data_IF_688240544854
#
_entry.id   IF_688240544854
#
_cell.length_a   1.000
_cell.length_b   1.000
_cell.length_c   1.000
_cell.angle_alpha   90.00
_cell.angle_beta   90.00
_cell.angle_gamma   90.00
#
_symmetry.space_group_name_H-M   'P 1'
#
loop_
_entity.id
_entity.type
_entity.pdbx_description
1 polymer ?
#
# COMPACT_ATOMS: atom_id res chain seq x y z
N UNK A 1 -1.92 -52.06 22.85
CA UNK A 1 -1.43 -50.87 24.36
C UNK A 1 -2.18 -49.99 23.75
N UNK A 2 -2.76 -49.50 25.20
CA UNK A 2 -3.72 -47.89 25.60
C UNK A 2 -2.49 -47.43 26.06
N UNK A 3 -2.31 -45.80 25.75
CA UNK A 3 -1.38 -44.99 26.25
C UNK A 3 -2.47 -43.94 26.60
N UNK A 4 -2.63 -43.28 27.83
CA UNK A 4 -3.24 -42.58 27.99
C UNK A 4 -3.13 -41.13 27.85
N UNK A 5 -3.53 -40.27 27.73
CA UNK A 5 -3.16 -38.14 27.83
C UNK A 5 -3.88 -37.81 29.29
N UNK A 6 -3.35 -37.36 29.58
CA UNK A 6 -3.59 -36.62 31.03
C UNK A 6 -3.86 -35.53 30.84
N UNK A 7 -5.06 -34.81 30.99
CA UNK A 7 -5.29 -33.20 30.93
C UNK A 7 -5.18 -32.81 32.14
N UNK A 8 -4.70 -31.69 32.77
CA UNK A 8 -4.41 -31.25 33.82
C UNK A 8 -5.61 -30.19 33.60
N UNK A 9 -6.68 -30.21 34.31
CA UNK A 9 -7.39 -29.14 34.67
C UNK A 9 -7.29 -28.34 35.99
N UNK A 10 -6.40 -27.29 36.35
CA UNK A 10 -6.28 -26.89 37.68
C UNK A 10 -7.07 -25.61 37.85
N UNK A 11 -8.35 -26.18 38.44
CA UNK A 11 -9.01 -25.05 39.43
C UNK A 11 -8.57 -24.68 40.14
N UNK A 12 -8.47 -23.05 40.49
CA UNK A 12 -8.41 -22.28 42.13
C UNK A 12 -8.65 -20.95 42.05
N UNK A 13 -9.80 -21.39 42.50
CA UNK A 13 -10.75 -20.02 42.91
C UNK A 13 -9.66 -19.10 43.98
N UNK A 14 -9.19 -18.34 43.73
CA UNK A 14 -8.79 -17.39 44.47
C UNK A 14 -9.66 -15.52 45.06
N UNK A 15 -10.08 -15.22 45.84
CA UNK A 15 -10.89 -14.39 46.11
C UNK A 15 -10.33 -13.12 46.12
N UNK A 16 -11.29 -11.94 45.30
CA UNK A 16 -11.07 -10.41 45.55
C UNK A 16 -10.52 -10.10 46.57
N UNK A 17 -9.83 -9.53 47.09
CA UNK A 17 -9.56 -8.29 47.49
C UNK A 17 -8.22 -7.11 47.12
N UNK A 18 -8.66 -5.52 46.85
CA UNK A 18 -7.66 -4.71 46.76
C UNK A 18 -6.77 -4.51 45.30
N UNK A 19 -7.89 -3.37 44.93
CA UNK A 19 -7.88 -2.14 44.13
C UNK A 19 -7.01 -1.23 44.15
N UNK A 20 -5.14 -1.65 43.29
CA UNK A 20 -4.86 -0.74 43.28
C UNK A 20 -4.67 0.08 41.79
N UNK A 21 -5.22 1.34 41.87
CA UNK A 21 -4.81 1.80 40.54
C UNK A 21 -3.63 1.83 39.67
N UNK A 22 -3.59 1.90 38.40
CA UNK A 22 -2.36 1.65 37.68
C UNK A 22 -1.48 2.85 37.72
N UNK A 23 -1.66 3.58 38.66
CA UNK A 23 -0.48 4.71 39.14
C UNK A 23 0.60 4.40 40.40
N UNK A 24 0.55 2.99 40.77
CA UNK A 24 2.04 2.79 41.18
C UNK A 24 2.94 2.29 40.28
N UNK A 25 2.73 2.31 39.43
CA UNK A 25 4.48 1.49 38.96
C UNK A 25 5.02 2.22 37.88
N UNK A 26 5.22 3.44 38.43
CA UNK A 26 5.95 4.39 37.33
C UNK A 26 6.69 5.52 38.47
N UNK A 27 7.42 4.47 39.49
CA UNK A 27 8.13 4.93 40.47
C UNK A 27 9.99 4.36 40.53
N UNK A 28 10.22 4.58 39.26
CA UNK A 28 12.17 4.62 39.39
C UNK A 28 12.62 4.62 38.49
N UNK A 29 13.47 6.38 39.12
CA UNK A 29 14.87 6.79 38.35
C UNK A 29 14.26 8.24 37.44
N UNK A 30 15.20 9.37 38.15
CA UNK A 30 15.06 10.89 37.87
C UNK A 30 15.10 11.35 36.26
N UNK A 31 15.07 12.14 36.55
CA UNK A 31 15.22 13.45 35.63
C UNK A 31 14.53 13.53 34.36
N UNK A 32 13.68 14.31 34.42
CA UNK A 32 13.27 16.04 33.10
C UNK A 32 12.76 14.64 31.82
N UNK A 33 11.28 14.05 32.23
CA UNK A 33 10.31 13.69 31.23
C UNK A 33 9.02 14.67 31.83
N UNK A 34 8.29 15.54 31.21
CA UNK A 34 7.27 16.87 31.04
C UNK A 34 5.99 15.66 31.51
N UNK A 35 5.13 15.15 32.57
CA UNK A 35 4.67 14.04 32.20
C UNK A 35 3.60 14.89 31.38
N UNK A 36 3.63 14.21 30.10
CA UNK A 36 2.21 14.79 29.55
C UNK A 36 1.13 14.24 30.51
N UNK A 37 0.01 15.18 31.14
CA UNK A 37 -1.27 14.88 31.53
C UNK A 37 -1.93 14.56 29.98
N UNK A 38 -2.44 13.24 30.31
CA UNK A 38 -3.52 12.32 28.82
C UNK A 38 -4.95 13.72 28.99
N UNK A 39 -4.45 14.66 28.69
CA UNK A 39 -5.15 15.46 28.15
C UNK A 39 -7.20 14.21 27.19
N UNK A 40 -8.03 14.60 27.15
CA UNK A 40 -8.97 13.64 26.60
C UNK A 40 -8.57 13.01 25.60
N UNK A 41 -8.67 11.97 25.37
CA UNK A 41 -8.58 10.96 24.11
C UNK A 41 -9.28 11.29 23.04
N UNK A 42 -8.55 12.04 22.40
CA UNK A 42 -9.03 12.37 20.80
C UNK A 42 -9.44 10.93 19.97
N UNK A 43 -10.86 11.14 19.92
CA UNK A 43 -11.38 9.64 19.26
C UNK A 43 -10.91 9.71 17.71
N UNK A 44 -9.86 9.12 17.50
CA UNK A 44 -9.19 8.75 16.05
C UNK A 44 -10.16 8.02 14.62
N UNK A 45 -11.50 7.19 15.42
CA UNK A 45 -12.21 6.20 14.96
C UNK A 45 -12.95 7.22 14.29
N UNK A 46 -13.16 6.99 13.09
CA UNK A 46 -15.17 7.39 12.39
C UNK A 46 -15.63 5.98 11.93
N UNK A 47 -17.18 5.80 12.42
CA UNK A 47 -17.85 5.05 11.54
C UNK A 47 -16.62 3.48 12.09
N UNK A 48 -16.87 2.63 10.83
CA UNK A 48 -16.95 1.13 10.91
C UNK A 48 -15.44 1.08 10.93
N UNK A 49 -14.63 1.63 9.98
CA UNK A 49 -13.23 1.11 8.92
C UNK A 49 -12.47 2.39 8.94
N UNK A 50 -13.55 3.58 9.68
CA UNK A 50 -11.83 4.89 9.00
C UNK A 50 -11.59 5.49 9.77
N UNK A 51 -9.89 6.13 9.76
CA UNK A 51 -9.76 6.80 10.90
C UNK A 51 -9.33 8.15 10.40
N UNK A 52 -9.57 9.12 11.50
CA UNK A 52 -9.01 10.57 10.74
C UNK A 52 -8.12 11.06 11.72
N UNK A 53 -6.90 11.08 11.74
CA UNK A 53 -5.31 11.42 11.88
C UNK A 53 -5.99 12.55 12.85
N UNK A 54 -5.30 12.32 14.09
CA UNK A 54 -5.21 13.37 15.03
C UNK A 54 -3.84 14.92 14.78
N UNK A 55 -3.31 14.02 14.24
CA UNK A 55 -2.12 15.16 13.23
C UNK A 55 -1.74 14.41 12.11
N UNK A 56 -1.86 15.42 11.28
CA UNK A 56 -1.35 15.00 9.71
C UNK A 56 0.17 14.32 9.89
N UNK A 57 0.01 13.73 8.81
CA UNK A 57 1.09 12.79 8.26
C UNK A 57 1.90 13.33 7.17
N UNK A 58 2.99 13.67 6.87
CA UNK A 58 3.80 14.64 5.84
C UNK A 58 4.40 13.10 5.32
N UNK A 59 4.57 13.42 3.63
CA UNK A 59 5.09 12.86 2.57
C UNK A 59 6.76 14.21 2.72
N UNK A 60 7.66 13.76 3.23
CA UNK A 60 8.82 14.50 3.34
C UNK A 60 9.86 14.01 2.33
N UNK A 61 9.83 13.10 1.52
CA UNK A 61 10.49 12.47 0.56
C UNK A 61 10.01 11.35 -0.42
N UNK A 62 9.95 10.95 -1.40
CA UNK A 62 9.30 10.31 -2.11
C UNK A 62 10.31 9.78 -3.12
N UNK A 63 10.51 8.10 -3.54
CA UNK A 63 11.55 8.12 -4.94
C UNK A 63 10.32 7.26 -5.63
N UNK A 64 10.74 6.97 -7.28
CA UNK A 64 9.80 5.95 -8.04
C UNK A 64 10.86 5.41 -9.28
N UNK A 65 11.50 4.21 -9.13
CA UNK A 65 12.27 3.92 -9.90
C UNK A 65 11.54 2.57 -10.81
N UNK A 66 11.46 2.43 -12.16
CA UNK A 66 10.91 1.41 -12.87
C UNK A 66 11.76 0.95 -13.92
N UNK A 67 11.20 0.15 -14.45
CA UNK A 67 12.04 -1.13 -15.88
C UNK A 67 11.54 0.00 -16.94
N UNK A 68 12.23 -0.73 -18.19
CA UNK A 68 12.09 -0.22 -19.48
C UNK A 68 11.13 0.23 -19.63
N UNK A 69 10.03 -1.03 -19.60
CA UNK A 69 8.58 -0.38 -20.48
C UNK A 69 8.20 0.43 -19.79
N UNK A 70 7.64 0.53 -18.63
CA UNK A 70 7.03 1.80 -17.63
C UNK A 70 7.35 2.81 -18.09
N UNK A 71 8.98 2.69 -18.55
CA UNK A 71 9.75 4.41 -18.93
C UNK A 71 9.54 4.34 -20.16
N UNK A 72 8.89 3.71 -21.23
CA UNK A 72 8.17 3.77 -22.77
C UNK A 72 6.68 4.43 -22.41
N UNK A 73 6.31 4.59 -21.58
CA UNK A 73 4.82 5.14 -20.77
C UNK A 73 4.33 6.30 -21.15
N UNK A 74 3.82 6.68 -20.94
CA UNK A 74 2.62 8.19 -20.42
C UNK A 74 3.80 8.67 -19.37
N UNK A 75 3.79 8.45 -18.23
CA UNK A 75 4.58 8.47 -17.21
C UNK A 75 6.00 8.55 -17.19
N UNK A 76 6.72 8.02 -18.04
CA UNK A 76 8.03 7.75 -18.23
C UNK A 76 8.91 9.18 -18.04
N UNK A 77 8.76 10.42 -18.05
CA UNK A 77 9.62 11.31 -18.50
C UNK A 77 9.44 12.11 -16.81
N UNK A 78 8.53 11.13 -15.70
CA UNK A 78 8.35 11.84 -14.21
C UNK A 78 8.97 11.08 -13.36
N UNK A 79 9.54 9.70 -13.76
CA UNK A 79 10.12 8.62 -12.44
C UNK A 79 11.14 9.29 -12.39
N UNK A 80 11.82 9.02 -11.13
CA UNK A 80 12.93 9.01 -11.01
C UNK A 80 13.97 8.90 -11.62
N UNK A 81 13.90 7.22 -11.82
CA UNK A 81 15.08 6.61 -12.62
C UNK A 81 14.13 5.43 -13.13
N UNK A 82 14.58 5.35 -14.34
CA UNK A 82 14.33 4.35 -15.30
C UNK A 82 15.43 3.59 -15.61
N UNK A 83 15.42 2.07 -14.88
CA UNK A 83 16.32 1.31 -15.68
C UNK A 83 17.29 1.07 -17.41
N UNK A 84 17.94 0.41 -17.60
CA UNK A 84 18.53 0.43 -18.21
C UNK A 84 17.99 -1.07 -19.60
N UNK A 85 17.98 -1.79 -18.19
CA UNK A 85 16.86 -3.16 -18.66
C UNK A 85 16.35 -4.04 -17.58
N UNK A 86 15.45 -4.61 -17.37
CA UNK A 86 15.01 -4.95 -16.27
C UNK A 86 15.52 -6.37 -15.61
N UNK A 87 16.62 -5.98 -15.45
CA UNK A 87 17.29 -7.03 -14.67
C UNK A 87 18.64 -6.06 -13.71
N UNK A 88 18.37 -4.68 -13.99
CA UNK A 88 19.24 -3.25 -13.47
C UNK A 88 20.65 -4.16 -12.92
N UNK A 89 21.31 -4.52 -13.64
CA UNK A 89 22.77 -5.10 -13.43
C UNK A 89 22.34 -6.80 -12.45
N UNK A 90 21.74 -7.14 -12.36
CA UNK A 90 21.44 -8.45 -11.37
C UNK A 90 21.30 -9.65 -12.28
N UNK A 91 21.63 -10.46 -11.38
CA UNK A 91 21.54 -11.91 -12.24
C UNK A 91 20.19 -12.73 -12.29
N UNK A 92 19.74 -12.59 -11.05
CA UNK A 92 18.17 -12.83 -11.38
C UNK A 92 16.89 -12.07 -11.42
N UNK A 93 16.02 -12.07 -11.58
CA UNK A 93 14.94 -11.22 -11.47
C UNK A 93 14.59 -10.64 -10.16
N UNK A 94 15.02 -11.69 -8.92
CA UNK A 94 14.40 -11.25 -7.28
C UNK A 94 15.22 -10.20 -6.85
N UNK A 95 16.59 -10.89 -7.62
CA UNK A 95 17.94 -9.70 -7.46
C UNK A 95 17.53 -8.34 -7.77
N UNK A 96 17.06 -8.18 -8.69
CA UNK A 96 16.55 -6.93 -9.53
C UNK A 96 15.40 -5.91 -8.75
N UNK A 97 14.53 -6.87 -8.38
CA UNK A 97 13.42 -6.79 -7.44
C UNK A 97 13.84 -5.85 -6.64
N UNK A 98 14.98 -6.87 -5.69
CA UNK A 98 15.50 -6.12 -4.63
C UNK A 98 16.48 -5.23 -4.69
N UNK A 99 17.35 -4.61 -5.80
CA UNK A 99 17.76 -3.24 -6.35
C UNK A 99 16.63 -2.55 -6.11
N UNK A 100 15.29 -2.75 -6.87
CA UNK A 100 14.72 -1.32 -7.13
C UNK A 100 14.15 -0.93 -5.61
N UNK A 101 14.08 -1.54 -4.81
CA UNK A 101 13.47 -1.41 -2.92
C UNK A 101 14.88 -0.90 -2.69
N UNK A 102 15.67 -1.16 -2.76
CA UNK A 102 17.02 -0.71 -1.90
C UNK A 102 17.24 1.15 -2.60
N UNK A 103 17.61 0.65 -3.90
CA UNK A 103 17.54 2.22 -4.61
C UNK A 103 16.61 3.43 -4.80
N UNK A 104 15.38 2.82 -4.55
CA UNK A 104 13.76 3.74 -4.17
C UNK A 104 14.07 4.40 -2.82
N UNK A 105 14.23 3.75 -1.78
CA UNK A 105 14.84 3.92 -0.61
C UNK A 105 16.07 5.12 -0.42
N UNK A 106 17.15 4.69 -0.81
CA UNK A 106 18.24 5.42 -0.79
C UNK A 106 17.99 6.87 -1.45
N UNK A 107 17.12 7.05 -2.45
CA UNK A 107 16.41 8.19 -3.16
C UNK A 107 15.66 9.00 -2.24
N UNK A 108 14.83 7.95 -1.80
CA UNK A 108 13.65 8.98 -1.06
C UNK A 108 14.58 9.60 0.30
N UNK A 109 15.24 8.74 1.04
CA UNK A 109 16.42 9.52 2.00
C UNK A 109 16.63 10.33 1.68
N UNK A 110 17.41 10.80 0.39
CA UNK A 110 18.05 11.62 -0.42
C UNK A 110 17.58 13.01 -0.33
N UNK A 111 16.15 12.86 -1.02
CA UNK A 111 15.28 13.77 -1.61
C UNK A 111 14.53 14.47 -0.09
N UNK A 112 14.43 13.62 1.07
CA UNK A 112 13.74 14.14 2.64
C UNK A 112 15.19 14.78 3.01
N UNK A 113 16.37 14.75 2.91
CA UNK A 113 17.73 14.87 3.93
C UNK A 113 17.66 14.13 4.51
N UNK A 114 17.45 12.91 4.90
CA UNK A 114 17.33 12.17 5.92
C UNK A 114 18.50 11.38 6.09
N UNK A 115 18.60 10.48 7.17
CA UNK A 115 19.97 8.91 6.79
C UNK A 115 18.88 7.29 7.50
N UNK A 116 19.60 6.78 7.14
CA UNK A 116 19.05 5.48 8.06
C UNK A 116 18.62 6.15 9.22
N UNK A 117 19.59 6.24 10.38
CA UNK A 117 19.47 6.59 11.45
C UNK A 117 18.28 7.04 11.70
N UNK A 118 17.95 8.35 11.10
CA UNK A 118 16.73 8.95 11.47
C UNK A 118 15.29 7.95 11.76
N UNK A 119 15.23 7.21 10.42
CA UNK A 119 14.00 6.30 10.76
C UNK A 119 14.11 5.19 11.54
N UNK A 120 12.95 5.38 12.56
CA UNK A 120 12.39 4.51 13.77
C UNK A 120 11.85 2.88 12.81
N UNK A 121 11.43 2.83 11.77
CA UNK A 121 10.79 1.89 11.21
C UNK A 121 10.37 1.90 9.48
N UNK A 122 10.82 0.57 8.85
CA UNK A 122 10.67 0.56 7.49
C UNK A 122 9.32 -0.01 7.58
N UNK A 123 8.12 0.01 6.79
CA UNK A 123 6.97 -0.89 6.72
C UNK A 123 6.95 -0.87 4.84
N UNK A 124 7.26 -2.33 4.58
CA UNK A 124 7.75 -3.03 3.78
C UNK A 124 7.48 -3.84 3.08
N UNK A 125 6.59 -4.51 1.30
CA UNK A 125 6.39 -5.45 0.89
C UNK A 125 7.04 -5.58 -0.52
N UNK A 126 6.38 -6.86 -0.87
CA UNK A 126 6.44 -7.00 -2.39
C UNK A 126 5.28 -8.40 -2.73
N UNK A 127 5.25 -8.41 -3.80
CA UNK A 127 4.66 -10.06 -4.61
C UNK A 127 5.08 -10.82 -4.36
N UNK A 128 6.09 -11.00 -3.90
CA UNK A 128 7.01 -12.61 -4.00
C UNK A 128 6.48 -13.54 -2.00
N UNK A 129 6.53 -14.75 -2.37
CA UNK A 129 6.38 -15.57 -1.32
C UNK A 129 7.58 -15.27 -0.02
N UNK A 130 6.80 -15.04 0.65
CA UNK A 130 7.15 -14.16 2.22
C UNK A 130 8.40 -13.12 1.96
N UNK A 131 7.90 -12.42 1.22
CA UNK A 131 8.13 -10.88 0.86
C UNK A 131 10.02 -11.14 0.43
N UNK A 132 10.90 -11.76 -0.03
CA UNK A 132 11.64 -12.11 -0.06
C UNK A 132 12.61 -10.86 -0.81
N UNK A 133 11.84 -10.16 -1.91
CA UNK A 133 12.44 -9.22 -2.52
C UNK A 133 12.82 -8.05 -1.27
N UNK A 134 12.21 -7.93 -0.89
CA UNK A 134 12.00 -7.17 0.14
C UNK A 134 13.12 -6.81 1.59
N UNK A 135 13.04 -8.43 2.08
CA UNK A 135 14.08 -8.82 2.74
C UNK A 135 15.88 -8.45 2.29
N UNK A 136 16.00 -8.84 1.13
CA UNK A 136 17.72 -8.31 1.10
C UNK A 136 17.67 -7.22 0.15
N UNK A 137 16.29 -6.50 -0.07
CA UNK A 137 16.49 -4.94 -0.69
C UNK A 137 16.70 -4.05 0.25
N UNK A 138 16.51 -4.63 1.46
CA UNK A 138 16.24 -2.93 2.55
C UNK A 138 17.35 -3.72 3.79
N UNK A 139 17.59 -4.69 4.28
CA UNK A 139 18.62 -5.66 5.11
C UNK A 139 19.69 -4.78 5.26
N UNK A 140 20.63 -3.86 4.13
CA UNK A 140 21.73 -3.35 4.32
C UNK A 140 21.17 -1.70 5.21
N UNK A 141 20.26 -1.43 5.59
CA UNK A 141 19.87 -0.09 5.92
C UNK A 141 19.85 -0.28 7.91
N UNK A 142 20.02 -1.69 7.84
CA UNK A 142 19.74 -1.82 9.75
C UNK A 142 18.24 -0.88 10.09
N UNK A 143 17.56 -1.19 9.51
CA UNK A 143 16.29 -0.55 10.15
C UNK A 143 15.39 -1.19 10.92
N UNK A 144 14.94 -1.32 12.12
CA UNK A 144 13.61 -2.27 12.18
C UNK A 144 12.45 -2.04 11.00
N UNK A 145 12.69 -4.01 11.34
CA UNK A 145 11.46 -4.30 9.71
C UNK A 145 10.11 -4.54 9.89
N UNK A 146 9.09 -3.76 9.64
CA UNK A 146 7.61 -4.59 9.48
C UNK A 146 7.27 -5.09 8.36
N UNK A 147 7.64 -6.42 7.99
CA UNK A 147 6.85 -6.51 6.28
C UNK A 147 5.39 -6.68 6.42
N UNK A 148 5.03 -6.36 5.25
CA UNK A 148 3.33 -6.32 5.55
C UNK A 148 3.12 -7.39 3.81
N UNK A 149 2.47 -7.70 3.59
CA UNK A 149 1.09 -8.15 2.56
C UNK A 149 0.05 -7.91 1.99
N UNK A 150 -0.38 -7.54 1.52
CA UNK A 150 -1.74 -6.94 0.61
C UNK A 150 -2.02 -7.25 -0.78
N UNK A 151 -0.85 -7.70 -1.44
CA UNK A 151 -0.76 -8.27 -2.67
C UNK A 151 -0.61 -6.68 -3.42
N UNK A 152 -1.57 -6.53 -4.27
CA UNK A 152 -0.83 -5.44 -5.24
C UNK A 152 -1.57 -4.13 -4.10
N UNK A 153 -2.15 -4.27 -3.07
CA UNK A 153 -2.40 -3.23 -1.99
C UNK A 153 -1.76 -2.96 -1.20
N UNK A 154 -0.90 -3.63 -1.24
CA UNK A 154 0.54 -3.48 -0.34
C UNK A 154 1.46 -2.20 0.02
N UNK A 155 1.13 -1.08 -0.97
CA UNK A 155 1.32 0.18 -0.90
C UNK A 155 0.26 1.05 -0.27
N UNK A 156 -0.87 0.78 -0.42
CA UNK A 156 -1.78 1.24 0.93
C UNK A 156 -1.43 1.02 2.15
N UNK A 157 -1.29 -0.09 2.09
CA UNK A 157 -1.15 -0.93 3.50
C UNK A 157 -0.21 -0.33 4.86
N UNK A 158 0.95 -0.24 3.91
CA UNK A 158 2.46 0.38 4.38
C UNK A 158 2.48 1.49 4.76
N UNK A 159 1.55 2.57 3.98
CA UNK A 159 1.34 4.03 4.18
C UNK A 159 -0.10 4.13 5.11
N UNK A 160 -0.43 3.04 5.49
CA UNK A 160 -1.14 3.22 6.42
C UNK A 160 -1.04 3.11 7.79
N UNK A 161 -0.13 2.07 7.75
CA UNK A 161 0.78 1.46 9.40
C UNK A 161 1.92 2.49 9.40
N UNK A 162 2.16 2.82 8.61
CA UNK A 162 3.63 4.12 8.62
C UNK A 162 2.80 4.85 9.32
N UNK A 163 1.63 5.77 8.40
CA UNK A 163 0.97 6.94 9.22
C UNK A 163 0.62 6.86 10.48
N UNK A 164 -0.36 5.31 10.80
CA UNK A 164 -0.32 5.41 11.99
C UNK A 164 0.67 5.52 12.82
N UNK A 165 1.59 4.42 12.79
CA UNK A 165 2.90 4.70 14.04
C UNK A 165 3.72 6.22 13.99
N UNK A 166 2.79 7.29 13.04
CA UNK A 166 4.04 8.32 12.79
C UNK A 166 2.62 9.07 13.66
N UNK A 167 1.54 9.00 13.35
CA UNK A 167 0.40 10.17 14.14
C UNK A 167 0.29 9.44 15.50
N UNK A 168 0.37 8.32 16.03
CA UNK A 168 0.08 7.94 17.02
C UNK A 168 1.41 7.62 18.23
N UNK A 169 2.14 8.75 17.52
CA UNK A 169 3.58 8.86 18.61
C UNK A 169 5.16 7.74 18.34
N UNK A 170 4.71 7.00 17.79
CA UNK A 170 5.70 5.80 17.98
C UNK A 170 7.04 6.06 17.07
N UNK A 171 6.92 6.93 16.14
CA UNK A 171 7.93 7.25 15.40
C UNK A 171 7.60 8.84 15.19
N UNK A 172 8.84 9.57 14.57
CA UNK A 172 8.94 10.83 13.99
C UNK A 172 9.11 11.01 12.60
N UNK A 173 9.39 9.56 12.29
CA UNK A 173 10.19 9.40 10.82
C UNK A 173 9.72 7.68 10.73
N UNK A 174 9.28 7.03 9.12
CA UNK A 174 9.48 6.34 8.92
C UNK A 174 9.37 6.31 7.15
N UNK A 175 10.31 5.04 7.19
CA UNK A 175 10.01 4.68 5.46
C UNK A 175 8.78 3.68 5.29
N UNK A 176 7.71 4.05 4.26
CA UNK A 176 7.24 2.92 3.65
C UNK A 176 7.59 2.31 1.99
N UNK A 177 7.76 1.37 1.63
CA UNK A 177 8.37 0.98 0.46
C UNK A 177 7.93 -0.23 -0.04
N UNK A 178 7.22 -0.45 -1.71
CA UNK A 178 6.97 -1.72 -2.03
C UNK A 178 7.35 -1.11 -3.32
N UNK A 179 7.29 -2.90 -3.89
CA UNK A 179 8.08 -3.00 -5.18
C UNK A 179 7.57 -4.41 -6.04
N UNK A 180 7.27 -3.92 -7.09
CA UNK A 180 6.85 -5.56 -7.70
C UNK A 180 7.46 -5.58 -9.52
N UNK A 181 8.27 -6.98 -9.54
CA UNK A 181 9.00 -7.10 -11.19
C UNK A 181 7.75 -8.15 -12.17
N UNK A 182 7.74 -7.95 -13.40
CA UNK A 182 6.45 -8.64 -13.89
C UNK A 182 7.19 -10.08 -13.94
N UNK A 183 8.87 -10.53 -14.16
CA UNK A 183 9.54 -11.59 -14.31
C UNK A 183 9.41 -12.15 -12.76
N UNK A 184 9.63 -11.60 -11.84
CA UNK A 184 9.66 -12.26 -10.55
C UNK A 184 8.35 -12.98 -10.04
N UNK A 185 7.28 -11.33 -10.11
CA UNK A 185 5.92 -11.72 -9.69
C UNK A 185 4.90 -12.59 -10.91
N UNK A 186 5.20 -12.48 -12.05
CA UNK A 186 4.29 -13.71 -12.99
C UNK A 186 4.41 -14.76 -13.12
N UNK A 187 5.64 -15.19 -12.47
CA UNK A 187 5.72 -16.54 -12.85
C UNK A 187 5.30 -17.43 -11.76
N UNK A 188 4.53 -16.43 -10.83
CA UNK A 188 3.83 -17.24 -9.44
C UNK A 188 2.45 -17.51 -10.09
N UNK A 189 1.80 -17.27 -10.68
CA UNK A 189 0.51 -17.29 -11.55
C UNK A 189 0.50 -17.35 -12.91
N UNK A 190 1.36 -17.16 -13.87
CA UNK A 190 1.71 -17.49 -15.42
C UNK A 190 3.12 -17.85 -15.67
N UNK A 191 2.65 -19.06 -15.16
CA UNK A 191 3.99 -20.45 -15.52
C UNK A 191 3.80 -20.88 -16.73
N UNK A 192 4.28 -21.40 -18.21
CA UNK A 192 5.80 -21.03 -18.57
C UNK A 192 5.53 -19.87 -18.95
N UNK A 193 6.66 -18.61 -18.53
CA UNK A 193 6.45 -17.19 -19.00
C UNK A 193 6.75 -16.97 -20.24
N UNK A 194 7.10 -17.86 -21.02
CA UNK A 194 7.52 -17.68 -22.47
C UNK A 194 6.06 -17.92 -23.35
N UNK A 195 4.70 -17.97 -22.42
CA UNK A 195 3.51 -17.84 -23.10
C UNK A 195 3.08 -16.89 -22.50
N UNK A 196 3.75 -15.86 -21.77
CA UNK A 196 3.00 -14.70 -21.45
C UNK A 196 1.91 -14.07 -22.82
N UNK A 197 2.22 -14.05 -24.22
CA UNK A 197 2.15 -13.13 -25.00
C UNK A 197 0.31 -14.51 -25.28
N UNK A 198 -0.08 -14.82 -24.72
CA UNK A 198 -1.22 -15.60 -24.68
C UNK A 198 -2.51 -15.17 -23.48
N UNK A 199 -1.60 -13.98 -23.22
CA UNK A 199 -2.91 -13.27 -22.34
C UNK A 199 -4.34 -13.14 -22.56
N UNK A 200 -5.39 -13.30 -22.29
CA UNK A 200 -7.01 -12.39 -22.20
C UNK A 200 -6.71 -11.06 -22.36
N UNK A 201 -7.71 -10.05 -23.26
CA UNK A 201 -7.90 -8.89 -22.78
C UNK A 201 -7.73 -8.43 -21.28
N UNK A 202 -8.65 -9.07 -20.96
CA UNK A 202 -8.75 -8.60 -18.86
C UNK A 202 -7.65 -8.89 -18.31
N UNK A 203 -6.55 -9.17 -18.78
CA UNK A 203 -5.23 -9.59 -18.27
C UNK A 203 -4.42 -8.30 -18.11
N UNK A 204 -4.10 -7.17 -17.04
CA UNK A 204 -2.93 -7.17 -16.79
C UNK A 204 -1.61 -7.04 -16.98
N UNK A 205 -0.39 -6.22 -17.29
CA UNK A 205 0.90 -6.69 -17.24
C UNK A 205 1.51 -6.03 -15.84
N UNK A 206 2.43 -6.79 -14.93
CA UNK A 206 2.91 -6.55 -13.86
C UNK A 206 3.75 -5.33 -14.01
N UNK A 207 3.98 -4.57 -13.51
CA UNK A 207 4.54 -3.15 -13.34
C UNK A 207 6.00 -3.97 -13.04
N UNK A 208 6.84 -3.25 -13.45
CA UNK A 208 8.45 -3.67 -13.05
C UNK A 208 8.80 -1.78 -12.25
N UNK A 209 8.83 -1.94 -10.89
CA UNK A 209 9.19 -0.64 -10.27
C UNK A 209 8.70 -0.53 -8.97
N UNK A 210 9.37 0.48 -8.13
CA UNK A 210 9.45 0.55 -6.49
C UNK A 210 9.33 1.85 -6.16
N UNK A 211 8.30 2.21 -5.16
CA UNK A 211 8.24 3.56 -4.79
C UNK A 211 8.45 3.38 -3.30
N UNK A 212 9.35 4.61 -3.12
CA UNK A 212 9.26 4.75 -1.24
C UNK A 212 9.08 5.53 -0.72
N UNK A 213 8.39 5.91 -0.07
CA UNK A 213 7.93 7.25 1.11
C UNK A 213 8.50 7.49 2.33
N UNK A 214 8.96 8.58 2.65
CA UNK A 214 9.53 8.76 3.94
C UNK A 214 8.83 9.80 4.41
N UNK A 215 7.92 9.36 5.13
CA UNK A 215 6.98 9.68 6.70
C UNK A 215 7.55 10.55 7.67
N UNK A 216 6.41 11.94 7.78
CA UNK A 216 7.42 12.54 8.47
C UNK A 216 5.56 13.32 9.53
N UNK A 217 5.78 13.01 10.99
CA UNK A 217 5.10 14.06 12.05
C UNK A 217 5.40 15.71 11.27
N UNK A 218 5.88 16.25 10.95
CA UNK A 218 6.09 17.50 10.83
C UNK A 218 6.44 17.52 9.29
N UNK A 219 6.28 18.97 8.53
CA UNK A 219 6.57 19.28 7.57
C UNK A 219 8.37 19.84 7.45
N UNK A 220 8.64 18.92 6.71
CA UNK A 220 10.15 19.37 6.38
C UNK A 220 10.64 19.20 4.96
N UNK A 221 11.67 20.03 4.69
CA UNK A 221 11.65 20.13 2.87
C UNK A 221 11.05 20.56 2.29
N UNK A 222 11.06 19.30 0.76
CA UNK A 222 9.63 19.75 -0.12
C UNK A 222 8.91 18.73 0.06
N UNK A 223 8.07 19.29 0.94
CA UNK A 223 6.74 18.39 1.61
C UNK A 223 5.93 18.60 0.31
N UNK A 224 5.13 17.94 -0.26
CA UNK A 224 4.19 17.60 -1.28
C UNK A 224 2.70 17.45 -1.05
N UNK A 225 2.59 16.52 0.21
CA UNK A 225 1.07 16.40 0.62
C UNK A 225 1.26 15.83 1.96
N UNK A 226 0.01 16.07 2.72
CA UNK A 226 -0.31 14.79 3.89
C UNK A 226 -1.26 14.40 3.64
N UNK A 227 -1.21 13.25 4.74
CA UNK A 227 -2.20 12.07 4.92
C UNK A 227 -2.97 12.64 5.95
N UNK A 228 -3.97 12.61 6.18
CA UNK A 228 -5.13 13.23 6.81
C UNK A 228 -6.05 12.16 7.59
N UNK A 229 -6.57 11.26 6.64
CA UNK A 229 -7.19 10.15 7.12
C UNK A 229 -7.09 8.92 6.01
N UNK A 230 -7.73 7.76 6.99
CA UNK A 230 -7.53 6.52 5.91
C UNK A 230 -9.23 5.40 6.08
N UNK A 231 -8.97 4.22 5.54
CA UNK A 231 -10.51 3.74 5.45
C UNK A 231 -9.68 2.11 5.07
N UNK A 232 -9.79 1.30 6.29
CA UNK A 232 -9.01 0.45 5.95
C UNK A 232 -10.11 -0.84 5.98
N UNK A 233 -10.34 -1.43 4.74
CA UNK A 233 -10.71 -2.40 3.74
C UNK A 233 -11.05 -3.43 4.44
N UNK A 234 -12.04 -4.28 3.56
CA UNK A 234 -12.38 -6.10 4.25
C UNK A 234 -11.81 -6.65 3.12
N UNK A 235 -11.52 -8.02 3.50
CA UNK A 235 -11.18 -8.90 2.40
C UNK A 235 -13.00 -9.30 1.41
N UNK A 236 -13.21 -8.91 0.30
CA UNK A 236 -14.32 -8.90 -0.59
C UNK A 236 -14.13 -10.48 -1.25
N UNK A 237 -15.46 -11.31 -1.10
CA UNK A 237 -14.96 -12.11 -2.52
C UNK A 237 -16.56 -12.78 -3.12
N UNK A 238 -16.43 -12.39 -4.24
CA UNK A 238 -17.46 -12.53 -5.41
C UNK A 238 -17.18 -13.69 -6.00
N UNK A 239 -16.23 -14.51 -6.05
CA UNK A 239 -16.49 -16.08 -6.06
C UNK A 239 -15.88 -16.38 -7.72
N UNK A 240 -15.17 -15.40 -7.98
CA UNK A 240 -14.20 -15.44 -8.86
C UNK A 240 -13.12 -16.20 -9.01
N UNK A 241 -12.41 -17.00 -9.91
CA UNK A 241 -11.51 -18.02 -10.15
C UNK A 241 -10.59 -17.44 -11.19
N UNK A 242 -10.94 -16.67 -12.13
CA UNK A 242 -9.94 -15.92 -13.18
C UNK A 242 -9.17 -15.32 -12.62
N UNK A 243 -7.40 -16.22 -12.17
CA UNK A 243 -6.73 -14.91 -12.23
C UNK A 243 -5.93 -13.99 -13.17
N UNK A 244 -6.56 -14.08 -14.35
CA UNK A 244 -5.77 -13.42 -15.69
C UNK A 244 -7.25 -12.53 -15.32
N UNK A 245 -7.95 -12.12 -14.80
CA UNK A 245 -8.85 -10.69 -14.46
C UNK A 245 -8.81 -10.20 -13.22
N UNK A 246 -7.51 -9.83 -12.67
CA UNK A 246 -7.07 -9.36 -10.89
C UNK A 246 -8.39 -8.36 -11.07
N UNK A 247 -8.72 -7.53 -12.24
CA UNK A 247 -9.08 -6.30 -12.04
C UNK A 247 -10.52 -6.50 -11.41
N UNK A 248 -11.40 -7.53 -12.39
CA UNK A 248 -13.09 -8.04 -11.49
C UNK A 248 -13.05 -8.57 -10.36
N UNK A 249 -11.90 -9.09 -9.80
CA UNK A 249 -11.68 -9.71 -8.60
C UNK A 249 -11.42 -8.68 -7.34
N UNK A 250 -10.92 -7.54 -7.66
CA UNK A 250 -10.47 -6.17 -7.22
C UNK A 250 -11.66 -5.37 -6.87
N UNK A 251 -12.27 -4.93 -8.23
CA UNK A 251 -13.12 -4.44 -8.05
C UNK A 251 -14.21 -4.24 -6.80
N UNK A 252 -14.71 -5.32 -6.53
CA UNK A 252 -15.81 -5.17 -5.43
C UNK A 252 -15.40 -5.13 -4.41
N UNK A 253 -14.24 -5.44 -3.95
CA UNK A 253 -13.48 -4.91 -2.82
C UNK A 253 -13.11 -3.08 -2.77
N UNK A 254 -12.79 -2.48 -3.66
CA UNK A 254 -12.63 -1.27 -3.82
C UNK A 254 -14.29 -0.22 -3.46
N UNK A 255 -14.99 -1.04 -4.19
CA UNK A 255 -16.55 -0.79 -3.97
C UNK A 255 -16.93 -0.65 -2.71
N UNK A 256 -16.19 -1.56 -2.26
CA UNK A 256 -16.33 -1.67 -0.53
C UNK A 256 -16.00 -0.83 0.43
N UNK A 257 -14.68 -0.49 -0.33
CA UNK A 257 -14.06 0.38 0.98
C UNK A 257 -14.08 2.01 0.10
N UNK A 258 -14.64 1.90 -0.48
CA UNK A 258 -14.98 3.31 -1.11
C UNK A 258 -16.17 4.11 -0.69
N UNK A 259 -17.20 2.61 -0.57
CA UNK A 259 -19.02 3.15 -0.02
C UNK A 259 -18.62 3.40 1.54
N UNK A 260 -17.69 2.64 2.03
CA UNK A 260 -17.57 2.80 3.46
C UNK A 260 -16.56 4.19 4.24
N UNK A 261 -16.09 4.35 3.20
CA UNK A 261 -15.05 5.69 3.31
C UNK A 261 -15.88 6.95 3.20
N UNK A 262 -16.93 7.00 1.98
CA UNK A 262 -17.99 7.73 2.12
C UNK A 262 -18.95 7.83 3.33
N UNK A 263 -19.75 7.01 3.86
CA UNK A 263 -20.34 6.70 4.92
C UNK A 263 -19.25 7.04 6.18
N UNK A 264 -18.44 6.49 6.39
CA UNK A 264 -17.91 6.57 7.41
C UNK A 264 -17.75 8.26 7.77
N UNK A 265 -16.99 8.80 6.87
CA UNK A 265 -16.81 10.46 6.82
C UNK A 265 -18.01 10.94 6.32
N UNK A 266 -19.33 10.62 6.16
CA UNK A 266 -20.38 11.62 6.06
C UNK A 266 -19.85 12.32 4.55
N UNK A 267 -19.01 11.98 3.64
CA UNK A 267 -18.26 12.92 2.54
C UNK A 267 -18.96 12.37 1.36
N UNK A 268 -19.22 13.10 -0.09
CA UNK A 268 -19.58 12.68 -1.01
C UNK A 268 -17.97 12.50 -2.06
N UNK A 269 -18.16 12.34 -3.51
CA UNK A 269 -17.67 12.17 -4.51
C UNK A 269 -17.11 13.70 -4.94
N UNK A 270 -17.91 14.52 -4.90
CA UNK A 270 -17.49 15.88 -5.24
C UNK A 270 -16.44 16.64 -4.04
N UNK A 271 -16.48 15.76 -3.03
CA UNK A 271 -15.01 16.63 -2.25
C UNK A 271 -13.54 16.67 -2.37
N UNK A 272 -13.26 15.52 -3.80
CA UNK A 272 -12.58 14.90 -3.72
C UNK A 272 -12.08 15.37 -5.42
N UNK A 273 -11.04 16.16 -5.53
CA UNK A 273 -10.45 16.24 -6.95
C UNK A 273 -10.30 14.36 -7.29
N UNK A 274 -10.02 14.05 -7.45
CA UNK A 274 -9.43 12.57 -7.76
C UNK A 274 -9.75 11.26 -6.85
N UNK A 275 -10.56 10.16 -7.34
CA UNK A 275 -10.40 9.16 -6.63
C UNK A 275 -9.87 7.79 -7.55
N UNK A 276 -8.14 7.49 -6.88
CA UNK A 276 -7.82 7.16 -7.42
C UNK A 276 -7.61 5.62 -7.20
N UNK A 277 -7.93 4.74 -8.12
CA UNK A 277 -7.26 3.31 -7.60
C UNK A 277 -5.99 2.77 -8.00
N UNK A 278 -5.53 2.01 -7.29
CA UNK A 278 -4.20 1.19 -8.01
C UNK A 278 -4.00 0.40 -8.83
N UNK A 279 -4.64 -0.52 -9.24
CA UNK A 279 -4.60 -1.52 -10.62
C UNK A 279 -5.53 -2.12 -11.02
N UNK A 280 -6.77 -1.86 -10.79
CA UNK A 280 -7.90 -2.23 -11.46
C UNK A 280 -7.87 -2.85 -13.07
N UNK A 281 -7.14 -1.62 -14.00
CA UNK A 281 -7.42 -1.45 -15.28
C UNK A 281 -8.98 -1.39 -16.07
N UNK A 282 -9.03 -1.25 -16.94
CA UNK A 282 -9.57 -0.70 -17.92
C UNK A 282 -11.13 -1.64 -17.72
N UNK A 283 -11.08 -3.15 -17.30
CA UNK A 283 -11.95 -4.21 -16.75
C UNK A 283 -12.56 -3.73 -15.44
N UNK A 284 -11.96 -3.96 -14.62
CA UNK A 284 -11.87 -3.58 -13.33
C UNK A 284 -12.86 -2.00 -12.96
N UNK A 285 -12.00 -1.10 -13.68
CA UNK A 285 -12.40 0.09 -13.75
C UNK A 285 -14.25 0.14 -14.21
N UNK A 286 -14.70 -0.88 -15.20
CA UNK A 286 -15.84 -0.21 -15.80
C UNK A 286 -16.80 -1.21 -14.93
N UNK A 287 -16.06 -2.29 -13.82
CA UNK A 287 -16.96 -3.15 -12.62
C UNK A 287 -17.10 -2.38 -11.49
N UNK A 288 -16.21 -1.51 -10.97
CA UNK A 288 -16.42 -0.44 -10.16
C UNK A 288 -17.27 0.31 -10.05
N UNK A 289 -17.08 1.07 -11.81
CA UNK A 289 -18.11 2.29 -11.76
C UNK A 289 -19.47 1.66 -11.49
N UNK A 290 -20.15 0.57 -12.66
CA UNK A 290 -21.44 -0.16 -12.30
C UNK A 290 -21.94 -0.21 -10.74
N UNK A 291 -20.74 -0.90 -9.81
CA UNK A 291 -20.85 -1.46 -8.29
C UNK A 291 -21.38 0.13 -7.94
N UNK A 292 -20.50 1.34 -7.66
CA UNK A 292 -20.80 2.23 -6.90
C UNK A 292 -22.00 2.78 -7.39
N UNK A 293 -22.12 2.78 -8.88
CA UNK A 293 -23.40 3.27 -9.13
C UNK A 293 -24.88 3.03 -8.63
N UNK A 294 -24.77 1.88 -8.17
CA UNK A 294 -25.96 0.74 -7.56
C UNK A 294 -25.74 1.28 -6.18
N UNK A 295 -24.45 1.56 -5.64
CA UNK A 295 -24.86 2.34 -4.40
C UNK A 295 -25.11 3.74 -3.99
N UNK A 296 -25.60 4.16 -5.17
CA UNK A 296 -25.50 6.09 -5.26
C UNK A 296 -24.49 6.72 -5.99
N UNK A 297 -23.23 6.08 -5.79
CA UNK A 297 -22.30 6.96 -5.93
C UNK A 297 -22.09 6.93 -7.25
N UNK A 298 -21.94 7.99 -8.27
CA UNK A 298 -21.10 8.15 -9.72
C UNK A 298 -19.87 9.02 -9.18
N UNK A 299 -18.95 8.16 -9.71
CA UNK A 299 -17.44 8.85 -9.73
C UNK A 299 -16.44 8.67 -10.92
N UNK A 300 -17.61 8.46 -12.16
CA UNK A 300 -16.90 8.56 -13.37
C UNK A 300 -16.16 9.46 -13.81
N UNK A 301 -16.48 10.93 -13.65
CA UNK A 301 -15.82 12.29 -13.60
C UNK A 301 -14.39 12.61 -13.02
N UNK A 302 -13.94 11.40 -12.25
CA UNK A 302 -13.16 12.16 -10.79
C UNK A 302 -12.52 10.67 -10.58
N UNK A 303 -12.92 9.46 -11.41
CA UNK A 303 -11.92 8.23 -11.21
C UNK A 303 -10.31 8.46 -12.15
N UNK A 304 -9.82 8.12 -11.80
CA UNK A 304 -8.50 7.96 -12.45
C UNK A 304 -7.80 6.05 -11.47
N UNK A 305 -6.90 5.19 -12.50
CA UNK A 305 -6.63 4.17 -12.01
C UNK A 305 -4.86 4.27 -12.69
N UNK A 306 -3.97 3.79 -11.70
CA UNK A 306 -2.47 4.21 -11.94
C UNK A 306 -2.30 3.09 -13.01
N UNK A 307 -2.84 1.77 -12.91
CA UNK A 307 -2.40 0.93 -14.19
C UNK A 307 -3.22 1.47 -15.13
N UNK A 308 -3.78 2.27 -15.56
CA UNK A 308 -4.59 2.57 -16.62
C UNK A 308 -4.03 3.73 -17.15
N UNK A 309 -3.04 4.49 -16.38
CA UNK A 309 -2.22 5.89 -16.63
C UNK A 309 -0.45 5.38 -16.86
N UNK A 310 -0.20 4.09 -16.49
CA UNK A 310 1.19 3.60 -16.77
C UNK A 310 2.05 3.33 -18.10
N UNK A 311 0.79 2.82 -18.72
CA UNK A 311 1.15 2.70 -19.74
C UNK A 311 0.10 2.28 -20.68
N UNK A 312 0.35 3.25 -21.90
CA UNK A 312 -0.14 3.26 -23.15
C UNK A 312 -0.34 1.74 -23.68
N UNK A 313 -1.70 1.31 -23.49
CA UNK A 313 -2.08 -0.11 -23.71
C UNK A 313 -2.30 -0.87 -25.10
N UNK A 314 -2.53 0.72 -26.07
CA UNK A 314 -2.41 0.02 -27.89
C UNK A 314 -1.10 -0.46 -28.66
N UNK A 315 -0.16 0.53 -27.67
CA UNK A 315 1.23 0.20 -28.48
C UNK A 315 2.43 -0.45 -27.38
N UNK A 316 1.90 -0.51 -25.86
CA UNK A 316 2.76 -1.58 -25.47
C UNK A 316 2.22 -2.77 -25.00
N UNK A 317 1.08 -3.07 -25.50
CA UNK A 317 0.41 -4.84 -25.38
C UNK A 317 0.51 -5.19 -23.72
N UNK A 318 -0.33 -4.00 -23.08
CA UNK A 318 -0.55 -4.18 -21.52
C UNK A 318 -2.10 -4.59 -21.77
N UNK A 319 -2.70 -5.35 -22.32
CA UNK A 319 -4.37 -5.11 -22.69
C UNK A 319 -5.14 -4.30 -21.64
N UNK A 320 -5.65 -4.69 -19.99
CA UNK A 320 -6.32 -3.92 -19.28
C UNK A 320 -5.66 -2.48 -18.54
N UNK A 321 -4.01 -2.60 -18.76
CA UNK A 321 -3.06 -1.70 -18.31
C UNK A 321 -2.21 -2.44 -17.55
N UNK A 322 -1.29 -1.79 -16.27
CA UNK A 322 -0.79 -2.12 -15.30
C UNK A 322 -0.92 -2.84 -14.01
N UNK A 323 -0.39 -3.48 -13.34
CA UNK A 323 -1.21 -4.04 -12.08
C UNK A 323 0.09 -4.42 -11.02
N UNK A 324 0.00 -4.10 -9.64
CA UNK A 324 1.08 -4.95 -8.69
C UNK A 324 1.04 -3.71 -7.78
N UNK A 325 1.80 -3.97 -6.12
CA UNK A 325 2.02 -2.97 -5.58
C UNK A 325 3.04 -2.09 -5.60
N UNK A 326 3.84 -2.24 -6.86
CA UNK A 326 4.61 -0.81 -7.47
C UNK A 326 4.57 -0.33 -8.67
N UNK A 327 2.74 -0.73 -9.54
CA UNK A 327 2.17 0.19 -10.09
C UNK A 327 1.56 1.02 -9.39
N UNK A 328 0.80 1.43 -7.90
CA UNK A 328 0.33 2.09 -7.23
C UNK A 328 1.66 3.33 -6.54
N UNK A 329 2.34 2.58 -6.11
CA UNK A 329 3.70 3.15 -5.47
C UNK A 329 4.36 4.16 -6.29
N UNK A 330 4.28 3.87 -7.51
CA UNK A 330 5.77 4.72 -8.42
C UNK A 330 4.57 5.68 -9.38
N UNK A 331 3.21 5.40 -9.58
CA UNK A 331 2.47 6.36 -9.68
C UNK A 331 2.14 7.57 -8.77
N UNK A 332 1.83 7.34 -7.62
CA UNK A 332 1.89 8.59 -6.28
C UNK A 332 3.12 8.68 -6.33
N UNK A 333 4.14 8.61 -6.09
CA UNK A 333 5.48 8.98 -6.31
C UNK A 333 5.78 10.45 -7.19
N UNK A 334 5.65 9.59 -8.73
CA UNK A 334 5.99 10.33 -9.51
C UNK A 334 4.94 11.12 -10.17
N UNK A 335 3.57 10.94 -9.94
CA UNK A 335 2.45 12.23 -10.77
C UNK A 335 1.87 12.74 -9.63
N UNK A 336 0.91 11.76 -8.79
CA UNK A 336 0.12 11.71 -8.06
C UNK A 336 0.40 13.02 -6.96
N UNK A 337 1.72 12.84 -6.49
CA UNK A 337 2.45 13.58 -5.53
C UNK A 337 2.68 15.12 -6.17
N UNK A 338 3.13 14.78 -7.43
CA UNK A 338 3.12 16.51 -8.42
C UNK A 338 2.13 16.52 -8.51
N UNK A 339 0.90 16.71 -8.73
CA UNK A 339 -0.29 17.29 -8.67
C UNK A 339 -0.96 18.00 -7.49
N UNK A 340 -0.74 17.16 -6.65
CA UNK A 340 -0.80 17.76 -5.22
C UNK A 340 -0.03 18.94 -4.53
N UNK A 341 1.50 18.59 -5.27
CA UNK A 341 2.42 19.91 -4.69
C UNK A 341 2.67 20.93 -6.08
N UNK A 342 1.90 20.98 -6.86
CA UNK A 342 1.65 21.92 -7.79
C UNK A 342 0.25 22.59 -7.88
N UNK A 343 -0.80 21.70 -6.35
CA UNK A 343 -1.80 22.40 -6.03
C UNK A 343 -3.11 22.69 -7.34
N UNK A 344 -2.80 21.22 -8.36
CA UNK A 344 -3.88 21.18 -9.34
C UNK A 344 -4.71 20.26 -8.76
N UNK A 345 -4.52 19.33 -7.87
CA UNK A 345 -5.48 18.94 -6.75
C UNK A 345 -4.96 19.24 -5.45
N UNK A 346 -6.05 19.35 -4.77
CA UNK A 346 -6.23 19.73 -3.28
C UNK A 346 -6.41 18.88 -2.31
N UNK A 347 -7.46 17.72 -2.89
CA UNK A 347 -7.60 16.62 -2.57
C UNK A 347 -8.30 15.01 -3.05
N UNK A 348 -7.55 14.63 -2.94
CA UNK A 348 -7.32 13.04 -3.49
C UNK A 348 -8.04 11.89 -2.40
N UNK A 349 -8.39 11.06 -2.98
CA UNK A 349 -8.59 9.25 -2.53
C UNK A 349 -7.99 8.72 -3.19
N UNK A 350 -6.80 8.35 -2.34
CA UNK A 350 -5.89 7.05 -3.00
C UNK A 350 -6.32 5.70 -2.70
N UNK A 351 -6.77 5.21 -3.18
CA UNK A 351 -7.07 3.40 -2.91
C UNK A 351 -6.51 2.20 -3.68
N UNK A 352 -5.36 2.50 -2.92
CA UNK A 352 -4.77 0.88 -3.72
C UNK A 352 -5.76 -0.20 -3.34
N UNK A 353 -5.17 -1.39 -4.65
CA UNK A 353 -6.55 -2.63 -5.14
C UNK A 353 -5.19 -3.67 -5.14
N UNK A 354 -5.60 -4.54 -4.32
CA UNK A 354 -4.85 -6.15 -4.54
C UNK A 354 -5.80 -7.62 -5.05
N UNK A 355 -5.22 -8.25 -5.19
CA UNK A 355 -6.00 -9.78 -5.84
C UNK A 355 -5.17 -10.41 -4.63
N UNK A 356 -5.91 -11.20 -3.80
CA UNK A 356 -5.48 -11.92 -3.03
C UNK A 356 -5.35 -13.55 -3.37
N UNK A 357 -4.02 -13.72 -3.85
CA UNK A 357 -3.68 -15.33 -4.67
C UNK A 357 -2.63 -15.83 -4.51
N UNK A 358 -2.30 -17.02 -4.09
CA UNK A 358 -1.15 -17.99 -4.03
C UNK A 358 -0.78 -18.72 -5.39
N UNK A 359 0.17 -19.36 -5.61
CA UNK A 359 -0.03 -20.25 -6.45
C UNK A 359 -0.43 -21.77 -6.02
N UNK A 360 -0.33 -21.53 -4.63
CA UNK A 360 -0.96 -22.93 -4.28
C UNK A 360 -2.60 -22.42 -4.44
N UNK A 361 -3.35 -21.80 -3.66
CA UNK A 361 -4.33 -21.32 -3.64
C UNK A 361 -5.19 -21.34 -5.56
N UNK A 362 -4.30 -20.37 -6.49
CA UNK A 362 -4.45 -20.66 -7.85
C UNK A 362 -4.82 -22.74 -8.11
N UNK A 363 -3.78 -23.24 -8.05
CA UNK A 363 -3.16 -24.55 -8.42
C UNK A 363 -4.27 -25.27 -7.81
N UNK A 364 -5.31 -25.10 -6.59
CA UNK A 364 -6.40 -25.85 -6.09
C UNK A 364 -7.45 -25.25 -5.87
N UNK A 365 -7.66 -24.23 -7.23
CA UNK A 365 -8.95 -23.96 -7.89
C UNK A 365 -9.58 -23.20 -6.78
N UNK A 366 -9.07 -22.28 -6.29
CA UNK A 366 -9.72 -21.50 -5.06
C UNK A 366 -10.23 -20.44 -5.67
N UNK A 367 -10.91 -19.96 -4.90
CA UNK A 367 -11.16 -18.35 -5.44
C UNK A 367 -10.49 -17.21 -5.44
N UNK A 368 -10.42 -16.12 -6.09
CA UNK A 368 -9.40 -14.94 -5.68
C UNK A 368 -9.94 -13.82 -5.28
N UNK A 369 -10.21 -13.66 -4.20
CA UNK A 369 -10.96 -12.36 -2.83
C UNK A 369 -9.79 -11.23 -3.28
N UNK A 370 -10.91 -10.32 -3.10
CA UNK A 370 -9.92 -8.85 -3.55
C UNK A 370 -10.10 -8.36 -2.09
N UNK A 371 -8.95 -7.16 -1.71
CA UNK A 371 -8.57 -6.66 -0.79
C UNK A 371 -8.21 -4.97 -1.48
N UNK A 372 -8.95 -3.89 -0.88
CA UNK A 372 -8.60 -2.07 -0.83
C UNK A 372 -8.29 -1.78 0.25
N UNK A 373 -7.44 -0.63 0.12
CA UNK A 373 -7.40 0.12 1.16
C UNK A 373 -7.38 1.60 0.66
N UNK A 374 -7.70 2.79 1.57
CA UNK A 374 -8.35 4.03 1.08
C UNK A 374 -7.06 5.00 2.12
N UNK A 375 -6.59 5.77 1.58
CA UNK A 375 -6.13 7.46 2.28
C UNK A 375 -6.81 8.50 1.11
N UNK A 376 -6.43 9.55 2.55
CA UNK A 376 -7.08 10.61 1.93
C UNK A 376 -5.21 11.60 2.35
N UNK A 377 -5.88 12.04 0.94
CA UNK A 377 -4.24 12.76 0.46
C UNK A 377 -4.57 14.07 0.30
N UNK A 378 -4.11 15.23 1.30
CA UNK A 378 -4.35 16.58 0.84
C UNK A 378 -2.74 17.62 0.58
N UNK A 379 -3.33 18.44 -0.55
CA UNK A 379 -2.15 19.26 -0.79
C UNK A 379 -1.61 20.61 0.30
N UNK A 380 -0.88 20.36 0.60
CA UNK A 380 0.02 21.47 1.86
C UNK A 380 0.09 23.46 1.42
#
# INVERSE_FOLDING_TARGET
MRTLFYAYFCTSSYILKEKKTVADFCRFGGDNTETRIMGETKVCTIGSQSIKLIEDVYIIGSASIVGTKEGEGPLGLLFDMVGEDDMFGCETWEEAESSLQKDAVYMALGKAKKKPEDMRYIFAGDLLGQSIATSFGIMNYNIPLLGVYGACSTCGESLILGSMAVSGGFANHVICVTSSHFASAEKEFRFPLGYGSQRPLSASWTVTGSGAFVLSRKIEGETKACITGMTIGKIVDYGLKDSLNMGACMAPAAASTITAHFNDYNSQPEEYDKIITGDLGSVGQRVLLDLLRDKGYDIADRHMDCGMEIFDAASQDTHAGGSGCGCSAVTLSAYILKQLGEQNWKKVLFVPTGALLSKTSFNEGQTVPGIAHALVLESI
#
